data_IF_814248969832
#
_entry.id   IF_814248969832
#
_cell.length_a   1.000
_cell.length_b   1.000
_cell.length_c   1.000
_cell.angle_alpha   90.00
_cell.angle_beta   90.00
_cell.angle_gamma   90.00
#
_symmetry.space_group_name_H-M   'P 1'
#
loop_
_entity.id
_entity.type
_entity.pdbx_description
1 polymer ?
#
# COMPACT_ATOMS: atom_id res chain seq x y z
N UNK A 1 25.92 26.14 15.85
CA UNK A 1 25.53 25.73 14.72
C UNK A 1 24.15 24.60 15.65
N UNK A 2 23.14 24.82 15.50
CA UNK A 2 21.69 23.64 15.34
C UNK A 2 21.93 23.58 14.20
N UNK A 3 21.76 22.20 14.04
CA UNK A 3 21.74 21.22 12.69
C UNK A 3 20.48 21.09 12.79
N UNK A 4 19.15 22.08 12.01
CA UNK A 4 17.54 21.57 11.60
C UNK A 4 18.08 20.31 11.04
N UNK A 5 17.66 19.34 11.80
CA UNK A 5 16.82 17.80 11.24
C UNK A 5 15.91 18.24 10.37
N UNK A 6 16.35 18.29 8.86
CA UNK A 6 14.93 19.07 8.02
C UNK A 6 14.52 17.39 8.59
N UNK A 7 13.33 17.52 8.53
CA UNK A 7 12.18 16.60 8.85
C UNK A 7 11.79 16.16 7.10
N UNK A 8 12.83 14.65 7.54
CA UNK A 8 12.23 14.55 6.16
C UNK A 8 10.75 13.83 5.82
N UNK A 9 9.48 14.63 5.44
CA UNK A 9 8.54 13.41 5.30
C UNK A 9 8.53 12.30 4.79
N UNK A 10 7.38 11.51 5.66
CA UNK A 10 7.58 9.86 5.25
C UNK A 10 6.77 9.95 4.02
N UNK A 11 7.98 9.33 3.21
CA UNK A 11 7.30 8.92 1.47
C UNK A 11 6.24 8.03 1.50
N UNK A 12 5.27 8.07 0.41
CA UNK A 12 4.49 6.64 0.50
C UNK A 12 5.69 6.15 -0.54
N UNK A 13 5.46 4.55 -0.57
CA UNK A 13 6.06 3.48 -1.28
C UNK A 13 5.62 2.88 -2.00
N UNK A 14 5.59 2.35 -3.63
CA UNK A 14 5.14 1.87 -4.42
C UNK A 14 6.64 0.35 -4.60
N UNK A 15 5.99 -1.00 -4.84
CA UNK A 15 6.67 -1.90 -4.53
C UNK A 15 6.58 -2.54 -6.29
N UNK A 16 7.54 -2.75 -6.20
CA UNK A 16 8.21 -3.28 -8.41
C UNK A 16 8.64 -4.59 -7.95
N UNK A 17 8.21 -5.50 -8.22
CA UNK A 17 8.30 -7.17 -8.91
C UNK A 17 9.52 -7.40 -10.15
N UNK A 18 10.56 -7.64 -10.20
CA UNK A 18 11.36 -8.08 -11.46
C UNK A 18 11.03 -9.63 -11.59
N UNK A 19 10.95 -10.09 -12.79
CA UNK A 19 10.74 -11.49 -13.46
C UNK A 19 11.97 -11.79 -14.44
N UNK A 20 12.18 -12.80 -14.26
CA UNK A 20 13.42 -13.20 -15.23
C UNK A 20 14.65 -11.94 -15.98
N UNK A 21 14.36 -11.43 -14.74
CA UNK A 21 15.96 -10.23 -15.08
C UNK A 21 17.18 -11.04 -14.46
N UNK A 22 17.99 -10.56 -15.07
CA UNK A 22 19.60 -10.55 -14.21
C UNK A 22 19.66 -9.75 -13.51
N UNK A 23 21.19 -10.07 -13.05
CA UNK A 23 21.79 -8.90 -11.56
C UNK A 23 21.59 -7.65 -11.92
N UNK A 24 22.44 -7.66 -13.71
CA UNK A 24 23.10 -6.19 -14.04
C UNK A 24 21.84 -6.06 -14.76
N UNK A 25 20.68 -6.13 -15.29
CA UNK A 25 19.51 -5.80 -15.60
C UNK A 25 18.77 -4.97 -14.60
N UNK A 26 18.68 -5.41 -13.44
CA UNK A 26 17.94 -5.20 -12.32
C UNK A 26 19.01 -4.09 -11.44
N UNK A 27 20.06 -4.25 -11.69
CA UNK A 27 20.74 -3.04 -10.73
C UNK A 27 20.81 -1.34 -12.12
N UNK A 28 20.50 -1.87 -13.56
CA UNK A 28 20.14 -0.84 -14.31
C UNK A 28 18.49 -0.24 -14.10
N UNK A 29 17.68 -1.33 -13.97
CA UNK A 29 16.66 -0.54 -13.13
C UNK A 29 16.65 0.47 -11.68
N UNK A 30 17.76 -0.31 -10.87
CA UNK A 30 17.40 0.56 -9.28
C UNK A 30 18.04 1.74 -9.94
N UNK A 31 19.29 1.86 -10.83
CA UNK A 31 19.61 3.28 -10.64
C UNK A 31 18.40 3.85 -11.87
N UNK A 32 17.37 3.92 -12.08
CA UNK A 32 16.04 4.56 -12.89
C UNK A 32 15.42 4.69 -11.92
N UNK A 33 15.04 3.91 -10.70
CA UNK A 33 14.37 4.19 -9.68
C UNK A 33 15.37 5.50 -8.85
N UNK A 34 16.56 5.16 -8.48
CA UNK A 34 17.34 6.37 -7.80
C UNK A 34 17.47 7.72 -8.49
N UNK A 35 17.24 7.21 -9.81
CA UNK A 35 18.01 8.82 -10.04
C UNK A 35 15.94 9.55 -10.62
N UNK A 36 15.35 8.74 -10.83
CA UNK A 36 14.04 9.55 -10.82
C UNK A 36 13.89 10.69 -9.51
N UNK A 37 14.18 12.14 -10.08
CA UNK A 37 14.04 13.35 -9.05
C UNK A 37 12.56 13.09 -7.99
N UNK A 38 12.39 13.57 -7.29
CA UNK A 38 11.87 13.21 -6.14
C UNK A 38 10.42 13.26 -6.45
N UNK A 39 9.53 12.21 -6.46
CA UNK A 39 8.22 11.74 -7.25
C UNK A 39 7.53 12.42 -5.78
N UNK A 40 5.97 12.54 -5.47
CA UNK A 40 5.15 12.44 -4.49
C UNK A 40 5.12 10.64 -3.92
N UNK A 41 5.91 9.85 -4.57
CA UNK A 41 5.91 8.82 -4.53
C UNK A 41 6.90 7.63 -4.79
N UNK A 42 8.00 6.93 -3.64
CA UNK A 42 9.26 6.35 -4.25
C UNK A 42 8.65 4.78 -4.87
N UNK A 43 9.72 4.26 -5.95
CA UNK A 43 9.32 2.88 -5.92
C UNK A 43 10.75 2.48 -5.24
N UNK A 44 10.44 1.03 -4.91
CA UNK A 44 11.33 -0.62 -4.18
C UNK A 44 11.62 -1.46 -5.17
N UNK A 45 12.33 -2.18 -5.45
CA UNK A 45 12.48 -3.65 -5.40
C UNK A 45 11.39 -4.57 -4.17
N UNK A 46 10.66 -5.19 -4.71
CA UNK A 46 10.25 -6.22 -3.37
C UNK A 46 10.01 -7.56 -4.10
N UNK A 47 9.52 -8.56 -3.33
CA UNK A 47 8.93 -10.08 -3.36
C UNK A 47 8.02 -9.78 -4.18
N UNK A 48 7.55 -10.73 -5.68
CA UNK A 48 6.37 -10.48 -6.54
C UNK A 48 5.08 -10.81 -5.54
N UNK A 49 5.55 -11.42 -4.30
CA UNK A 49 3.73 -11.71 -3.87
C UNK A 49 3.36 -9.97 -3.55
N UNK A 50 4.25 -9.38 -3.02
CA UNK A 50 3.85 -7.96 -2.55
C UNK A 50 4.05 -7.01 -3.08
N UNK A 51 4.32 -6.78 -4.27
CA UNK A 51 4.68 -6.11 -5.68
C UNK A 51 3.40 -5.63 -5.82
N UNK A 52 3.54 -4.32 -6.33
CA UNK A 52 2.24 -3.31 -6.49
C UNK A 52 2.03 -3.55 -7.98
N UNK A 53 3.27 -4.02 -8.92
CA UNK A 53 3.68 -3.84 -9.95
C UNK A 53 4.91 -5.44 -10.37
N UNK A 54 4.21 -5.59 -11.83
CA UNK A 54 5.03 -6.38 -12.12
C UNK A 54 6.37 -6.15 -13.46
N UNK A 55 7.45 -6.22 -13.66
CA UNK A 55 8.52 -5.93 -14.91
C UNK A 55 8.78 -7.77 -14.84
N UNK A 56 8.67 -8.18 -16.28
CA UNK A 56 9.14 -9.43 -17.37
C UNK A 56 9.64 -8.85 -18.11
N UNK A 57 11.23 -10.14 -18.22
CA UNK A 57 11.94 -9.81 -19.03
C UNK A 57 11.05 -10.61 -20.51
N UNK A 58 10.94 -9.79 -21.64
CA UNK A 58 10.40 -10.29 -23.06
C UNK A 58 11.37 -11.31 -23.16
N UNK A 59 12.41 -11.41 -23.08
CA UNK A 59 13.27 -12.15 -24.20
C UNK A 59 13.21 -13.52 -23.40
N UNK A 60 12.65 -13.75 -22.49
CA UNK A 60 12.44 -14.76 -21.35
C UNK A 60 11.03 -15.67 -21.19
N UNK A 61 9.76 -14.83 -22.50
CA UNK A 61 8.89 -15.16 -22.18
C UNK A 61 8.76 -16.28 -23.49
N UNK A 62 7.82 -17.08 -22.42
CA UNK A 62 7.20 -18.60 -23.65
C UNK A 62 5.85 -18.00 -23.77
N UNK A 63 5.41 -17.87 -24.37
CA UNK A 63 3.38 -18.13 -24.28
C UNK A 63 3.47 -19.39 -24.63
N UNK A 64 2.38 -20.31 -23.88
CA UNK A 64 1.53 -21.54 -23.39
C UNK A 64 0.45 -21.97 -23.81
N UNK A 65 0.39 -23.38 -24.50
CA UNK A 65 -0.76 -23.58 -25.28
C UNK A 65 -2.41 -23.52 -24.58
N UNK A 66 -2.25 -22.72 -22.82
CA UNK A 66 -3.65 -22.52 -22.26
C UNK A 66 -3.65 -20.74 -22.23
N UNK A 67 -2.69 -20.59 -23.20
CA UNK A 67 -2.81 -18.52 -22.86
C UNK A 67 -2.03 -18.28 -21.46
N UNK A 68 -1.37 -19.12 -20.80
CA UNK A 68 -0.58 -18.35 -19.66
C UNK A 68 1.12 -18.18 -20.36
N UNK A 69 1.96 -17.26 -19.55
CA UNK A 69 2.64 -17.26 -20.23
C UNK A 69 3.92 -17.62 -19.26
N UNK A 70 4.84 -18.21 -19.83
CA UNK A 70 6.16 -18.90 -18.62
C UNK A 70 7.28 -18.18 -19.54
N UNK A 71 7.94 -17.43 -17.58
CA UNK A 71 8.63 -16.16 -18.16
C UNK A 71 10.32 -17.04 -17.33
N UNK A 72 11.11 -17.67 -18.41
CA UNK A 72 11.92 -17.82 -17.72
C UNK A 72 12.87 -17.32 -16.94
N UNK A 73 13.78 -18.15 -16.21
CA UNK A 73 14.69 -17.82 -14.94
C UNK A 73 15.75 -16.68 -15.22
N UNK A 74 15.98 -15.49 -14.88
CA UNK A 74 17.00 -14.84 -14.69
C UNK A 74 18.89 -15.14 -14.95
N UNK A 75 18.92 -15.71 -13.97
CA UNK A 75 20.27 -16.56 -13.38
C UNK A 75 19.94 -18.17 -13.59
N UNK A 76 21.08 -18.60 -14.08
CA UNK A 76 21.38 -20.41 -14.08
C UNK A 76 21.06 -20.95 -12.70
N UNK A 77 20.03 -21.96 -12.74
CA UNK A 77 19.96 -22.35 -11.38
C UNK A 77 18.42 -21.87 -10.81
N UNK A 78 18.21 -20.69 -11.53
CA UNK A 78 16.59 -19.96 -11.18
C UNK A 78 15.67 -20.74 -11.63
N UNK A 79 14.21 -20.47 -10.65
CA UNK A 79 12.67 -20.87 -11.11
C UNK A 79 12.41 -19.99 -11.80
N UNK A 80 11.70 -20.72 -13.24
CA UNK A 80 10.14 -19.91 -13.88
C UNK A 80 9.51 -19.50 -13.24
N UNK A 81 8.85 -18.34 -13.66
CA UNK A 81 7.53 -18.22 -12.93
C UNK A 81 6.42 -17.94 -14.25
N UNK A 82 5.15 -18.64 -13.90
CA UNK A 82 3.59 -18.96 -14.83
C UNK A 82 3.21 -17.79 -14.76
N UNK A 83 2.82 -16.90 -15.29
CA UNK A 83 1.11 -15.93 -15.06
C UNK A 83 0.22 -16.37 -16.18
N UNK A 84 -0.34 -16.65 -15.87
CA UNK A 84 -2.14 -15.99 -16.13
C UNK A 84 -2.51 -14.72 -15.98
N UNK A 85 -1.67 -13.72 -17.22
CA UNK A 85 -2.13 -12.48 -17.12
C UNK A 85 -3.82 -12.17 -17.43
N UNK A 86 -4.75 -12.96 -17.37
CA UNK A 86 -6.08 -12.56 -17.27
C UNK A 86 -6.58 -12.94 -15.67
N UNK A 87 -5.80 -13.55 -14.79
CA UNK A 87 -6.20 -13.29 -13.49
C UNK A 87 -5.13 -12.52 -12.79
N UNK A 88 -4.07 -11.70 -13.14
CA UNK A 88 -3.47 -10.92 -12.88
C UNK A 88 -4.09 -9.22 -12.35
N UNK A 89 -4.11 -9.92 -11.28
CA UNK A 89 -4.85 -7.93 -10.12
C UNK A 89 -4.10 -6.87 -10.41
N UNK A 90 -2.72 -7.01 -11.04
CA UNK A 90 -1.95 -5.94 -11.09
C UNK A 90 -0.81 -5.49 -12.16
N UNK A 91 -0.70 -4.32 -12.73
CA UNK A 91 0.00 -4.13 -13.64
C UNK A 91 1.25 -4.88 -14.01
N UNK A 92 1.53 -5.51 -15.29
CA UNK A 92 2.32 -6.13 -15.39
C UNK A 92 3.53 -5.21 -17.06
N UNK A 93 4.21 -5.13 -17.17
CA UNK A 93 4.67 -4.66 -18.26
C UNK A 93 6.15 -5.77 -18.58
N UNK A 94 6.31 -5.65 -20.19
CA UNK A 94 7.27 -6.80 -20.63
C UNK A 94 8.54 -5.85 -20.87
N UNK A 95 10.27 -5.97 -20.76
CA UNK A 95 11.46 -5.58 -21.58
C UNK A 95 10.86 -6.14 -22.93
N UNK A 96 12.05 -5.29 -24.13
CA UNK A 96 11.38 -5.60 -25.21
C UNK A 96 13.15 -5.96 -25.49
N UNK A 97 13.66 -6.91 -26.04
CA UNK A 97 12.62 -7.60 -27.20
C UNK A 97 11.50 -8.72 -26.77
N UNK A 98 10.98 -8.48 -27.29
CA UNK A 98 9.63 -10.33 -26.77
C UNK A 98 9.60 -11.29 -27.21
N UNK A 99 10.36 -12.53 -26.54
CA UNK A 99 10.82 -13.57 -27.40
C UNK A 99 9.47 -14.52 -28.20
N UNK A 100 8.20 -14.59 -27.61
CA UNK A 100 7.58 -15.26 -28.41
C UNK A 100 6.30 -14.41 -29.23
N UNK A 101 6.72 -14.69 -30.45
CA UNK A 101 6.30 -13.96 -31.68
C UNK A 101 4.18 -13.79 -31.59
N UNK A 102 3.72 -14.87 -31.07
CA UNK A 102 2.24 -14.93 -30.66
C UNK A 102 1.89 -13.62 -29.36
N UNK A 103 3.08 -13.46 -28.79
CA UNK A 103 2.70 -12.87 -27.81
C UNK A 103 2.53 -11.60 -27.91
N UNK A 104 1.61 -10.19 -27.88
CA UNK A 104 1.52 -9.15 -28.09
C UNK A 104 1.25 -8.63 -26.34
N UNK A 105 2.53 -7.81 -25.66
CA UNK A 105 1.64 -7.53 -24.39
C UNK A 105 1.18 -5.63 -24.23
N UNK A 106 0.75 -5.74 -23.44
CA UNK A 106 0.02 -4.83 -23.30
C UNK A 106 0.78 -3.39 -23.45
N UNK A 107 1.66 -3.42 -22.12
CA UNK A 107 2.70 -2.68 -22.07
C UNK A 107 4.13 -2.98 -22.10
N UNK A 108 5.01 -2.27 -22.60
CA UNK A 108 6.40 -2.95 -22.94
C UNK A 108 7.04 -1.44 -22.79
N UNK A 109 8.70 -1.80 -22.64
CA UNK A 109 9.60 -0.78 -22.12
C UNK A 109 11.12 -1.37 -22.90
N UNK A 110 11.86 -0.74 -22.98
CA UNK A 110 13.46 -1.14 -23.30
C UNK A 110 14.29 -1.12 -21.82
N UNK A 111 14.82 -1.95 -21.67
CA UNK A 111 15.87 -2.41 -20.58
C UNK A 111 17.46 -1.05 -20.91
N UNK A 112 17.67 -1.26 -21.99
CA UNK A 112 18.72 -0.55 -22.56
C UNK A 112 18.10 1.55 -22.60
N UNK A 113 17.19 1.82 -22.47
CA UNK A 113 16.45 3.02 -22.33
C UNK A 113 15.86 3.42 -21.26
N UNK A 114 16.86 4.06 -20.43
CA UNK A 114 16.49 5.03 -18.76
C UNK A 114 14.95 6.07 -19.13
N UNK A 115 14.91 6.27 -20.19
CA UNK A 115 13.53 7.47 -20.34
C UNK A 115 12.88 6.37 -20.78
N UNK A 116 12.36 5.03 -21.75
CA UNK A 116 11.80 4.32 -21.55
C UNK A 116 11.09 3.55 -19.61
N UNK A 117 12.11 3.48 -19.11
CA UNK A 117 12.07 2.90 -17.98
C UNK A 117 11.21 3.71 -17.35
N UNK A 118 11.64 4.95 -17.00
CA UNK A 118 11.11 6.64 -16.29
C UNK A 118 9.38 6.57 -16.93
N UNK A 119 9.02 6.30 -17.91
CA UNK A 119 7.95 6.71 -18.40
C UNK A 119 6.89 5.43 -18.53
N UNK A 120 7.39 3.96 -18.22
CA UNK A 120 7.01 3.19 -18.09
C UNK A 120 6.48 2.90 -16.67
N UNK A 121 7.21 3.11 -15.33
CA UNK A 121 6.88 3.45 -14.48
C UNK A 121 5.79 4.77 -13.90
N UNK A 122 5.99 5.87 -14.61
CA UNK A 122 4.87 7.12 -14.67
C UNK A 122 3.64 6.72 -15.28
N UNK A 123 3.39 5.92 -16.10
CA UNK A 123 2.32 5.32 -16.97
C UNK A 123 1.47 4.49 -15.45
N UNK A 124 2.18 3.33 -15.25
CA UNK A 124 1.55 2.74 -14.08
C UNK A 124 1.18 3.36 -12.95
N UNK A 125 2.52 4.45 -12.56
CA UNK A 125 1.02 4.93 -11.54
C UNK A 125 0.43 5.77 -11.54
N UNK A 126 0.42 6.19 -12.77
CA UNK A 126 -0.80 7.31 -13.24
C UNK A 126 -2.18 6.33 -13.86
N UNK A 127 -1.79 5.25 -14.08
CA UNK A 127 -2.83 4.60 -14.73
C UNK A 127 -3.86 3.38 -13.97
N UNK A 128 -2.69 2.89 -13.36
CA UNK A 128 -3.36 1.52 -12.57
C UNK A 128 -3.11 1.88 -10.47
N UNK A 129 -2.11 2.59 -10.45
CA UNK A 129 -1.65 2.79 -9.05
C UNK A 129 -2.08 4.29 -8.32
N UNK A 130 -2.77 4.94 -8.86
CA UNK A 130 -2.95 6.30 -8.70
C UNK A 130 -3.49 5.91 -7.22
N UNK A 131 -4.82 5.59 -7.33
CA UNK A 131 -5.54 5.51 -5.88
C UNK A 131 -4.56 4.61 -4.83
N UNK A 132 -3.66 3.41 -4.86
CA UNK A 132 -3.32 2.98 -4.21
C UNK A 132 -1.53 3.99 -3.35
N UNK A 133 -1.41 4.95 -4.21
CA UNK A 133 -0.27 6.02 -3.82
C UNK A 133 -0.64 6.93 -3.01
N UNK A 134 -2.24 7.30 -3.70
CA UNK A 134 -2.97 8.38 -2.62
C UNK A 134 -3.31 7.71 -1.43
N UNK A 135 -3.74 6.51 -1.15
CA UNK A 135 -3.88 5.99 0.09
C UNK A 135 -2.61 6.04 0.92
N UNK A 136 -1.52 5.48 0.27
CA UNK A 136 -0.80 5.72 1.22
C UNK A 136 0.55 7.07 1.05
N UNK A 137 -0.02 8.22 0.27
CA UNK A 137 0.16 9.45 0.68
C UNK A 137 -0.65 9.62 1.94
N UNK A 138 -2.15 10.09 1.91
CA UNK A 138 -2.66 10.16 3.18
C UNK A 138 -1.82 9.11 4.53
N UNK A 139 -2.02 8.01 4.46
CA UNK A 139 -1.64 7.71 5.44
C UNK A 139 -0.09 8.10 6.14
N UNK A 140 1.16 8.79 5.23
CA UNK A 140 2.06 8.85 5.93
C UNK A 140 1.57 10.58 6.17
N UNK A 141 1.07 11.18 5.91
CA UNK A 141 0.79 12.61 6.39
C UNK A 141 -0.49 12.58 7.31
N UNK A 142 -1.00 11.51 7.85
CA UNK A 142 -1.52 11.24 9.16
C UNK A 142 -0.34 10.84 10.51
N UNK A 143 0.39 10.41 10.04
CA UNK A 143 1.27 9.88 10.78
C UNK A 143 1.98 10.75 11.32
N UNK A 144 2.65 11.64 9.92
CA UNK A 144 3.29 12.84 10.33
C UNK A 144 2.55 13.94 11.04
N UNK A 145 1.54 13.84 10.97
CA UNK A 145 0.79 14.98 12.07
C UNK A 145 0.16 14.79 12.78
N UNK A 146 0.63 13.34 13.49
CA UNK A 146 0.27 12.46 14.64
C UNK A 146 0.54 13.84 16.16
N UNK A 147 -0.65 13.94 16.76
CA UNK A 147 -1.05 15.19 17.98
C UNK A 147 -1.03 16.36 17.44
N UNK A 148 -1.51 17.12 16.10
CA UNK A 148 -1.43 18.20 15.07
C UNK A 148 -2.83 17.50 15.40
N UNK A 149 -3.65 17.01 14.71
CA UNK A 149 -4.79 16.71 14.26
C UNK A 149 -5.56 16.80 15.47
N UNK A 150 -6.10 17.87 15.58
CA UNK A 150 -7.45 17.76 16.93
C UNK A 150 -8.99 17.59 16.49
N UNK A 151 -9.64 17.36 15.12
CA UNK A 151 -10.31 16.99 14.69
C UNK A 151 -10.71 15.48 14.05
N UNK A 152 -11.78 15.15 14.08
CA UNK A 152 -12.12 13.51 13.50
C UNK A 152 -11.64 13.69 12.37
N UNK A 153 -12.43 14.83 11.37
CA UNK A 153 -12.75 14.48 10.07
C UNK A 153 -12.42 15.72 9.50
N UNK A 154 -11.40 14.97 8.54
CA UNK A 154 -10.89 16.12 7.70
C UNK A 154 -11.82 15.62 6.15
N UNK A 155 -11.11 16.83 5.27
CA UNK A 155 -11.29 16.87 4.20
C UNK A 155 -10.13 17.46 3.14
N UNK A 156 -10.24 16.88 1.77
CA UNK A 156 -8.79 17.56 1.09
C UNK A 156 -9.38 18.52 0.19
N UNK A 157 -9.66 19.41 -0.35
CA UNK A 157 -9.89 20.38 -1.70
C UNK A 157 -8.80 20.76 -2.37
N UNK A 158 -8.71 20.34 -3.64
CA UNK A 158 -7.75 21.02 -4.68
C UNK A 158 -8.65 21.51 -5.89
N UNK A 159 -8.06 22.76 -6.59
CA UNK A 159 -8.70 22.71 -7.76
C UNK A 159 -10.48 23.11 -7.71
N UNK A 160 -10.78 23.75 -6.30
CA UNK A 160 -12.28 24.16 -6.51
C UNK A 160 -12.82 22.45 -6.77
N UNK A 161 -12.46 21.61 -6.19
CA UNK A 161 -13.36 19.73 -5.67
C UNK A 161 -12.81 19.29 -4.82
N UNK A 162 -13.58 18.79 -4.17
CA UNK A 162 -13.65 17.49 -3.08
C UNK A 162 -12.86 16.81 -3.75
N UNK A 163 -11.62 16.32 -2.98
CA UNK A 163 -10.38 15.05 -3.64
C UNK A 163 -10.68 13.99 -2.49
N UNK A 164 -10.82 14.17 -1.10
CA UNK A 164 -10.81 13.11 -0.23
C UNK A 164 -11.63 13.46 1.03
N UNK A 165 -11.79 12.46 2.03
CA UNK A 165 -12.48 12.54 2.91
C UNK A 165 -11.84 11.89 4.30
N UNK A 166 -11.46 12.18 5.22
CA UNK A 166 -11.03 11.31 6.03
C UNK A 166 -11.28 11.03 7.35
N UNK A 167 -12.05 10.33 8.19
CA UNK A 167 -12.64 10.30 9.51
C UNK A 167 -11.14 9.05 10.26
N UNK A 168 -10.67 9.84 10.65
CA UNK A 168 -9.83 9.05 11.33
C UNK A 168 -10.11 7.69 12.38
N UNK A 169 -11.25 7.76 12.59
CA UNK A 169 -11.73 6.37 13.57
C UNK A 169 -12.68 5.46 12.69
N UNK A 170 -12.53 5.50 10.89
CA UNK A 170 -13.25 4.81 10.33
C UNK A 170 -12.95 4.98 9.10
N UNK A 171 -13.61 5.53 8.10
CA UNK A 171 -13.08 5.62 6.18
C UNK A 171 -12.41 6.29 5.63
N UNK A 172 -11.25 6.18 5.06
CA UNK A 172 -11.05 7.29 4.05
C UNK A 172 -12.13 6.96 2.62
N UNK A 173 -12.56 8.19 2.07
CA UNK A 173 -13.40 8.48 0.60
C UNK A 173 -12.21 8.88 0.22
N UNK A 174 -12.08 8.34 -1.05
CA UNK A 174 -11.35 8.75 -2.10
C UNK A 174 -11.69 9.34 -3.50
N UNK A 175 -11.61 10.70 -3.98
CA UNK A 175 -12.67 10.40 -5.40
C UNK A 175 -11.81 9.90 -6.18
N UNK A 176 -12.53 9.36 -7.51
CA UNK A 176 -11.87 8.57 -8.29
C UNK A 176 -11.00 9.41 -8.96
N UNK A 177 -9.86 8.25 -9.39
CA UNK A 177 -8.88 9.05 -10.05
C UNK A 177 -7.68 10.29 -10.00
N UNK A 178 -7.80 10.57 -8.30
CA UNK A 178 -7.20 11.72 -7.57
C UNK A 178 -5.70 10.85 -7.67
N UNK A 179 -4.81 11.12 -7.23
CA UNK A 179 -3.55 10.91 -7.54
C UNK A 179 -2.44 11.84 -6.28
N UNK A 180 -1.43 11.25 -6.06
CA UNK A 180 -1.00 11.20 -4.70
C UNK A 180 -0.13 13.06 -5.12
N UNK A 181 -0.06 13.88 -6.12
CA UNK A 181 0.24 15.09 -6.58
C UNK A 181 -1.00 15.88 -6.16
N UNK A 182 -2.10 15.58 -6.78
CA UNK A 182 -3.06 16.50 -6.23
C UNK A 182 -3.23 16.61 -4.78
N UNK A 183 -3.71 15.58 -4.16
CA UNK A 183 -3.71 15.52 -2.90
C UNK A 183 -2.44 16.61 -2.15
N UNK A 184 -1.16 16.31 -2.14
CA UNK A 184 -0.61 17.09 -2.20
C UNK A 184 -0.44 18.53 -2.16
N UNK A 185 -0.93 19.31 -3.50
CA UNK A 185 -1.11 20.60 -3.63
C UNK A 185 -3.03 20.87 -3.24
N UNK A 186 -3.33 19.85 -2.55
CA UNK A 186 -4.65 20.21 -2.05
C UNK A 186 -4.50 20.88 -0.64
N UNK A 187 -5.98 22.00 -0.50
CA UNK A 187 -6.02 22.06 1.12
C UNK A 187 -6.61 20.98 2.31
N UNK A 188 -6.18 20.69 3.27
CA UNK A 188 -6.70 19.91 4.11
C UNK A 188 -7.81 21.17 5.10
N UNK A 189 -8.59 20.51 5.25
CA UNK A 189 -9.69 21.70 6.21
C UNK A 189 -10.33 20.43 7.19
N UNK A 190 -10.52 21.11 8.46
CA UNK A 190 -11.38 20.75 9.27
C UNK A 190 -13.02 20.41 8.47
N UNK A 191 -13.56 18.89 8.38
CA UNK A 191 -15.47 18.78 8.21
C UNK A 191 -16.07 19.34 9.32
N UNK A 192 -17.13 20.34 8.54
CA UNK A 192 -18.20 20.35 9.34
C UNK A 192 -18.89 18.76 9.66
N UNK A 193 -19.46 18.77 10.77
CA UNK A 193 -20.03 17.28 11.07
C UNK A 193 -21.35 17.54 10.56
N UNK A 194 -21.96 18.24 10.03
CA UNK A 194 -22.99 18.55 9.22
C UNK A 194 -22.66 17.57 7.58
N UNK A 195 -21.43 17.83 7.40
CA UNK A 195 -21.18 17.36 6.14
C UNK A 195 -20.30 16.20 6.31
N UNK A 196 -20.22 15.35 7.49
CA UNK A 196 -18.93 14.44 7.86
C UNK A 196 -18.85 12.98 7.06
N UNK A 197 -19.88 12.80 6.41
CA UNK A 197 -20.76 11.62 5.45
C UNK A 197 -19.72 11.46 4.07
N UNK A 198 -18.84 10.34 3.79
CA UNK A 198 -18.26 10.21 2.75
C UNK A 198 -18.90 10.47 1.14
N UNK A 199 -18.91 11.16 0.37
CA UNK A 199 -20.16 11.13 -0.97
C UNK A 199 -19.86 9.39 -1.67
N UNK A 200 -21.14 8.97 -2.33
CA UNK A 200 -21.14 7.72 -2.75
C UNK A 200 -20.22 7.18 -3.94
N UNK A 201 -19.82 8.35 -4.57
CA UNK A 201 -18.94 7.89 -6.15
C UNK A 201 -17.36 7.78 -5.51
N UNK A 202 -17.16 7.71 -4.35
CA UNK A 202 -15.80 8.04 -3.58
C UNK A 202 -15.62 6.50 -3.08
N UNK A 203 -14.17 5.95 -4.13
CA UNK A 203 -13.35 4.56 -3.27
C UNK A 203 -13.41 5.03 -1.45
N UNK A 204 -14.01 3.88 -1.36
CA UNK A 204 -13.88 3.70 0.24
C UNK A 204 -12.54 2.66 0.71
N UNK A 205 -12.78 3.38 1.83
CA UNK A 205 -11.41 2.07 2.91
C UNK A 205 -11.26 2.37 3.87
N UNK A 206 -10.88 1.51 4.90
CA UNK A 206 -10.63 1.83 5.99
C UNK A 206 -9.66 2.41 6.13
N UNK A 207 -9.35 3.64 7.36
CA UNK A 207 -7.76 4.03 8.10
C UNK A 207 -7.30 2.97 8.57
N UNK A 208 -7.41 1.65 8.99
CA UNK A 208 -6.65 0.56 9.73
C UNK A 208 -5.60 -0.04 8.28
N UNK A 209 -6.61 -0.41 7.40
CA UNK A 209 -5.93 -0.86 6.09
C UNK A 209 -5.38 -0.15 5.60
N UNK A 210 -5.29 1.66 5.64
CA UNK A 210 -4.68 2.27 4.49
C UNK A 210 -3.04 2.86 5.78
N UNK A 211 -3.13 2.59 6.85
CA UNK A 211 -2.29 2.88 7.84
C UNK A 211 -1.55 1.42 7.76
N UNK A 212 -2.21 0.19 7.87
CA UNK A 212 -1.58 -1.54 7.59
C UNK A 212 -0.47 -1.17 6.24
N UNK A 213 -1.37 -0.63 5.10
CA UNK A 213 -0.71 -0.78 4.29
C UNK A 213 0.49 -0.11 3.79
N UNK A 214 1.07 1.10 4.72
CA UNK A 214 1.64 1.83 4.63
C UNK A 214 2.90 1.30 5.87
N UNK A 215 2.46 0.55 6.91
CA UNK A 215 3.71 0.00 7.76
C UNK A 215 4.50 -0.45 7.36
N UNK A 216 3.65 -1.33 5.89
CA UNK A 216 4.40 -2.93 5.67
C UNK A 216 5.69 -2.39 4.50
N UNK A 217 5.21 -1.54 4.36
CA UNK A 217 5.55 -0.82 2.83
C UNK A 217 6.83 -0.02 2.76
N UNK A 218 6.76 0.92 3.95
CA UNK A 218 7.71 2.37 4.35
C UNK A 218 9.32 1.33 4.63
N UNK A 219 10.48 2.32 4.77
CA UNK A 219 11.33 1.33 5.65
C UNK A 219 11.63 2.48 6.62
N UNK A 220 11.11 3.13 7.08
CA UNK A 220 11.17 4.18 8.25
C UNK A 220 10.55 3.10 9.60
N UNK A 221 11.18 3.25 10.36
CA UNK A 221 10.58 2.59 12.05
C UNK A 221 9.79 3.17 12.60
N UNK A 222 8.40 2.91 12.11
CA UNK A 222 7.36 3.52 13.06
C UNK A 222 6.85 2.98 14.22
N UNK A 223 7.49 1.95 14.53
CA UNK A 223 7.46 1.47 16.18
C UNK A 223 7.97 2.29 16.80
N UNK A 224 7.26 2.84 17.72
CA UNK A 224 7.40 3.80 18.94
C UNK A 224 8.62 3.34 19.82
N UNK A 225 9.74 3.95 20.13
CA UNK A 225 10.82 3.67 20.94
C UNK A 225 10.57 2.94 22.13
N UNK A 226 9.69 2.98 22.83
CA UNK A 226 9.15 2.34 24.04
C UNK A 226 8.55 0.76 24.20
N UNK A 227 8.00 0.83 22.31
CA UNK A 227 7.74 -0.63 22.66
C UNK A 227 8.86 -1.59 22.43
N UNK A 228 10.10 -1.22 22.10
CA UNK A 228 11.20 -1.57 21.78
C UNK A 228 11.74 -2.27 23.49
N UNK A 229 11.83 -1.68 24.39
CA UNK A 229 11.92 -1.97 25.78
C UNK A 229 11.26 -2.35 26.86
N UNK A 230 9.83 -1.97 26.53
CA UNK A 230 8.69 -1.90 27.57
C UNK A 230 7.93 -3.33 27.33
N UNK A 231 7.36 -4.17 28.04
CA UNK A 231 6.04 -5.05 27.73
C UNK A 231 4.88 -4.94 27.22
N UNK A 232 4.75 -5.53 25.76
CA UNK A 232 4.09 -5.08 25.11
C UNK A 232 2.61 -6.29 25.03
N UNK A 233 1.41 -5.76 24.89
CA UNK A 233 0.07 -6.56 25.19
C UNK A 233 -0.58 -6.76 24.24
N UNK A 234 -1.38 -7.61 23.58
CA UNK A 234 -2.31 -8.31 22.91
C UNK A 234 -3.75 -7.24 23.00
N UNK A 235 -4.20 -5.95 22.63
CA UNK A 235 -5.25 -5.56 22.65
C UNK A 235 -6.54 -6.09 22.32
N UNK A 236 -6.46 -5.96 21.26
CA UNK A 236 -7.76 -6.57 20.23
C UNK A 236 -7.02 -6.99 18.96
N UNK A 237 -8.22 -7.63 18.04
CA UNK A 237 -7.96 -8.22 16.72
C UNK A 237 -7.75 -7.11 15.91
N UNK A 238 -6.61 -6.75 14.85
CA UNK A 238 -7.36 -5.75 13.75
C UNK A 238 -8.06 -5.93 13.26
N UNK A 239 -9.23 -4.23 12.79
CA UNK A 239 -9.77 -4.80 12.12
C UNK A 239 -9.52 -4.41 10.30
N UNK A 240 -8.99 -5.76 10.30
CA UNK A 240 -8.86 -5.20 8.95
C UNK A 240 -9.17 -6.45 7.85
N UNK A 241 -9.01 -6.76 6.44
CA UNK A 241 -9.67 -8.46 6.13
C UNK A 241 -8.67 -9.11 6.28
N UNK A 242 -8.79 -10.32 6.61
CA UNK A 242 -8.00 -11.44 7.10
C UNK A 242 -7.06 -11.69 5.70
N UNK A 243 -7.04 -11.30 4.66
CA UNK A 243 -6.28 -11.40 3.39
C UNK A 243 -4.58 -11.09 3.70
N UNK A 244 -4.67 -9.35 4.55
CA UNK A 244 -3.72 -8.93 4.80
C UNK A 244 -3.21 -8.75 5.72
N UNK A 245 -3.15 -10.10 6.72
CA UNK A 245 -2.59 -10.54 8.17
C UNK A 245 -1.63 -11.27 7.05
N UNK A 246 -0.18 -11.20 7.53
CA UNK A 246 0.95 -12.30 6.91
C UNK A 246 1.30 -12.92 8.14
N UNK A 247 1.92 -13.98 7.60
CA UNK A 247 1.77 -14.96 8.52
C UNK A 247 3.21 -14.41 10.05
N UNK A 248 3.93 -13.56 9.76
CA UNK A 248 4.59 -12.75 10.72
C UNK A 248 3.59 -12.10 11.67
N UNK A 249 2.64 -11.60 11.47
CA UNK A 249 1.72 -10.83 12.17
C UNK A 249 0.73 -12.02 12.75
N UNK A 250 0.69 -13.05 12.25
CA UNK A 250 -0.55 -14.04 12.87
C UNK A 250 0.39 -14.88 13.71
N UNK A 251 1.72 -14.95 13.56
CA UNK A 251 2.41 -15.32 14.65
C UNK A 251 2.84 -14.17 16.18
N UNK A 252 2.95 -13.10 15.33
CA UNK A 252 3.42 -12.42 16.81
C UNK A 252 1.82 -11.95 17.34
N UNK A 253 0.62 -12.24 17.15
CA UNK A 253 -0.50 -12.09 17.75
C UNK A 253 -1.11 -13.60 18.26
N UNK A 254 -0.35 -14.49 17.90
CA UNK A 254 -0.22 -15.67 18.86
C UNK A 254 0.27 -15.84 20.31
N UNK A 255 1.73 -15.45 19.48
CA UNK A 255 2.62 -15.18 21.04
C UNK A 255 2.00 -14.16 21.73
N UNK A 256 1.45 -12.91 21.30
CA UNK A 256 1.36 -11.65 22.48
C UNK A 256 0.00 -12.09 23.18
N UNK A 257 -1.10 -13.01 22.32
CA UNK A 257 -2.43 -13.57 22.91
C UNK A 257 -2.13 -14.72 23.78
N UNK A 258 -1.11 -15.42 24.09
CA UNK A 258 -0.17 -16.36 25.01
C UNK A 258 -0.07 -15.75 26.33
N UNK A 259 1.06 -14.49 26.07
CA UNK A 259 0.72 -13.33 27.11
C UNK A 259 1.99 -11.83 26.47
N UNK A 260 1.73 -11.46 27.43
CA UNK A 260 3.07 -10.01 26.96
C UNK A 260 4.26 -10.46 27.04
N UNK A 261 5.32 -10.01 26.00
CA UNK A 261 6.44 -10.17 25.91
C UNK A 261 7.22 -8.87 25.42
N UNK A 262 8.58 -8.61 25.69
CA UNK A 262 9.11 -7.41 25.31
C UNK A 262 9.68 -8.00 24.23
N UNK A 263 9.88 -6.95 23.36
CA UNK A 263 10.82 -7.12 22.06
C UNK A 263 11.83 -8.40 21.75
N UNK A 264 12.61 -8.47 22.45
CA UNK A 264 13.64 -9.32 22.83
C UNK A 264 13.16 -10.30 22.88
N UNK A 265 12.14 -10.94 23.61
CA UNK A 265 11.73 -11.78 23.96
C UNK A 265 10.53 -12.25 22.60
N UNK A 266 9.59 -11.71 22.46
CA UNK A 266 8.99 -11.76 20.99
C UNK A 266 10.05 -12.45 20.15
N UNK A 267 11.06 -11.67 19.56
CA UNK A 267 12.16 -12.20 18.84
C UNK A 267 12.46 -13.45 18.74
N UNK A 268 13.08 -14.08 20.23
CA UNK A 268 13.07 -15.19 20.24
C UNK A 268 12.01 -16.08 19.89
N UNK A 269 10.58 -15.82 21.18
CA UNK A 269 9.39 -16.81 20.64
C UNK A 269 9.07 -17.07 18.76
N UNK A 270 9.14 -16.13 18.53
CA UNK A 270 8.71 -15.80 17.01
C UNK A 270 10.05 -16.32 15.91
N UNK A 271 11.17 -16.82 16.25
CA UNK A 271 11.99 -16.47 15.40
C UNK A 271 12.32 -15.51 14.26
N UNK A 272 11.61 -14.54 14.27
CA UNK A 272 11.61 -13.25 12.86
C UNK A 272 12.99 -12.30 13.41
N UNK A 273 13.15 -11.88 12.61
CA UNK A 273 14.86 -11.27 12.27
C UNK A 273 14.34 -9.66 13.23
N UNK A 274 14.92 -9.00 13.52
CA UNK A 274 14.44 -8.22 14.38
C UNK A 274 13.87 -6.71 13.62
N UNK A 275 14.36 -6.10 12.15
CA UNK A 275 13.63 -5.48 11.43
C UNK A 275 11.96 -6.09 10.98
N UNK A 276 12.29 -7.60 10.33
CA UNK A 276 10.41 -7.67 9.94
C UNK A 276 9.81 -8.09 11.16
N UNK A 277 10.77 -8.13 12.69
CA UNK A 277 9.63 -7.99 13.92
C UNK A 277 9.21 -6.79 14.31
N UNK A 278 9.79 -5.02 14.05
CA UNK A 278 9.86 -4.06 14.51
C UNK A 278 8.90 -3.89 13.15
N UNK A 279 8.28 -4.16 11.99
CA UNK A 279 7.47 -3.69 10.78
C UNK A 279 5.99 -4.55 11.22
N UNK A 280 6.02 -5.61 11.90
CA UNK A 280 4.85 -6.40 11.87
C UNK A 280 4.25 -6.09 13.22
N UNK A 281 5.00 -5.28 14.49
CA UNK A 281 4.70 -4.58 15.15
C UNK A 281 4.02 -3.38 15.26
N UNK A 282 4.95 -2.54 14.34
CA UNK A 282 4.30 -1.00 14.03
C UNK A 282 3.20 -1.13 13.61
N UNK A 283 2.89 -2.11 12.49
CA UNK A 283 1.59 -2.40 11.67
C UNK A 283 0.28 -2.43 12.68
N UNK A 284 0.64 -3.82 13.48
CA UNK A 284 -0.43 -3.94 14.98
C UNK A 284 -0.56 -2.43 15.21
N UNK A 285 0.48 -1.75 16.20
CA UNK A 285 0.52 -0.74 16.83
C UNK A 285 -0.29 0.57 16.48
N UNK A 286 -0.35 0.75 14.39
CA UNK A 286 -0.44 2.02 14.14
C UNK A 286 -2.16 1.19 13.99
N UNK A 287 -2.67 0.17 13.72
CA UNK A 287 -4.25 -0.53 14.03
C UNK A 287 -4.59 -0.45 15.41
N UNK A 288 -4.19 -0.28 16.85
CA UNK A 288 -4.54 0.20 17.81
C UNK A 288 -4.79 -1.40 18.12
N UNK A 289 -3.94 -2.77 17.93
CA UNK A 289 -4.10 -3.66 18.43
C UNK A 289 -3.18 -4.36 19.08
N UNK A 290 -2.44 -3.96 19.57
CA UNK A 290 -1.25 -3.63 20.55
C UNK A 290 -1.02 -2.54 21.70
N UNK A 291 -0.84 -2.90 22.75
CA UNK A 291 -0.20 -1.35 23.57
C UNK A 291 0.74 -1.98 24.22
N UNK A 292 1.54 -0.75 24.88
CA UNK A 292 2.80 -0.84 25.98
C UNK A 292 1.78 -0.68 27.40
N UNK A 293 0.58 -0.64 27.54
CA UNK A 293 0.34 0.19 28.81
C UNK A 293 -0.61 -1.03 28.61
N UNK A 294 -0.64 -1.63 30.43
CA UNK A 294 -1.75 -2.78 30.62
C UNK A 294 -2.61 -2.42 30.69
N UNK A 295 -3.07 -1.20 31.51
CA UNK A 295 -4.54 -0.88 31.96
C UNK A 295 -5.55 -0.77 30.27
N UNK A 296 -5.19 -0.85 29.27
CA UNK A 296 -5.60 -0.48 28.03
C UNK A 296 -5.86 -1.40 27.58
N UNK A 297 -5.62 -3.31 27.75
CA UNK A 297 -6.00 -4.29 27.93
C UNK A 297 -7.23 -4.55 28.50
N UNK A 298 -8.30 -5.04 27.81
CA UNK A 298 -9.51 -5.73 28.13
C UNK A 298 -8.89 -6.74 29.17
N UNK A 299 -9.72 -6.56 30.28
CA UNK A 299 -9.53 -7.63 31.56
C UNK A 299 -10.35 -8.61 30.72
N UNK A 300 -10.11 -9.72 30.66
CA UNK A 300 -10.86 -10.98 30.27
C UNK A 300 -11.51 -11.05 31.02
N UNK A 301 -12.83 -11.20 30.86
CA UNK A 301 -13.81 -11.85 31.27
C UNK A 301 -13.76 -13.23 31.14
N UNK A 302 -13.26 -13.91 32.46
CA UNK A 302 -13.48 -15.41 32.96
C UNK A 302 -12.08 -16.01 33.10
N UNK A 303 -11.41 -15.25 34.08
CA UNK A 303 -10.86 -16.22 35.05
C UNK A 303 -10.45 -15.50 36.45
N UNK A 304 -11.28 -15.94 37.56
CA UNK A 304 -11.47 -15.49 39.04
C UNK A 304 -10.12 -14.99 39.41
N UNK A 305 -9.82 -13.16 39.34
CA UNK A 305 -9.01 -13.12 40.10
C UNK A 305 -8.64 -12.73 41.55
N UNK A 306 -7.39 -13.34 41.89
CA UNK A 306 -7.30 -13.33 43.54
C UNK A 306 -7.42 -11.74 43.80
N UNK A 307 -7.30 -11.51 45.63
CA UNK A 307 -8.15 -10.19 45.40
C UNK A 307 -6.40 -9.10 45.36
N UNK A 308 -6.47 -8.36 44.61
CA UNK A 308 -5.44 -6.88 44.88
C UNK A 308 -5.94 -5.88 45.57
N UNK A 309 -5.05 -5.47 46.01
CA UNK A 309 -5.21 -4.30 46.75
C UNK A 309 -4.99 -2.81 46.29
N UNK A 310 -6.46 -1.95 46.27
CA UNK A 310 -6.64 -0.58 45.65
C UNK A 310 -5.19 0.70 46.21
N UNK A 311 -4.77 1.05 45.07
CA UNK A 311 -3.86 2.28 45.32
C UNK A 311 -4.08 2.99 43.65
N UNK A 312 -4.43 4.38 43.90
CA UNK A 312 -4.19 5.63 43.20
C UNK A 312 -3.47 6.35 41.96
N UNK A 313 -4.34 6.21 40.98
CA UNK A 313 -3.95 7.59 40.31
C UNK A 313 -2.69 7.83 39.50
N UNK A 314 -2.47 7.88 38.57
CA UNK A 314 -2.06 8.57 37.09
C UNK A 314 -2.29 9.17 36.53
N UNK A 315 -2.29 10.61 36.33
CA UNK A 315 -2.41 11.51 35.14
C UNK A 315 -1.28 11.49 33.83
N UNK A 316 -0.91 10.54 33.34
CA UNK A 316 -0.38 10.34 33.01
C UNK A 316 -0.78 9.71 31.19
N UNK A 317 -1.54 9.88 30.43
CA UNK A 317 -1.86 9.17 29.01
C UNK A 317 -2.38 10.21 28.41
N UNK A 318 -0.76 11.06 27.64
CA UNK A 318 -1.61 11.95 26.36
C UNK A 318 -1.34 11.18 25.13
N UNK A 319 -0.60 10.67 24.91
CA UNK A 319 0.47 10.02 24.01
C UNK A 319 0.65 9.01 23.87
N UNK A 320 -0.57 7.30 23.14
CA UNK A 320 -0.23 7.10 23.26
C UNK A 320 -0.88 6.24 22.18
N UNK A 321 -0.97 6.87 21.08
CA UNK A 321 -2.11 6.52 20.14
C UNK A 321 -3.62 7.10 19.92
N UNK A 322 -3.70 7.93 18.79
CA UNK A 322 -4.79 8.50 18.58
C UNK A 322 -5.80 7.90 17.56
N UNK A 323 -5.42 6.67 16.69
CA UNK A 323 -5.87 6.32 15.77
C UNK A 323 -7.21 4.66 16.31
N UNK A 324 -7.49 5.21 17.76
CA UNK A 324 -8.31 3.93 18.75
C UNK A 324 -9.97 4.24 18.13
N UNK A 325 -10.21 3.75 16.99
CA UNK A 325 -11.82 3.34 16.98
C UNK A 325 -12.58 3.31 18.09
N UNK A 326 -13.26 3.97 18.75
CA UNK A 326 -14.34 3.66 20.04
C UNK A 326 -14.80 2.80 19.35
N UNK A 327 -15.88 2.08 20.40
CA UNK A 327 -16.56 0.38 20.04
C UNK A 327 -17.96 1.45 19.92
N UNK A 328 -18.21 1.39 19.11
CA UNK A 328 -19.68 1.77 18.86
C UNK A 328 -20.43 0.64 18.35
N UNK A 329 -21.24 -0.72 18.58
CA UNK A 329 -21.71 -1.14 18.10
C UNK A 329 -23.18 -0.93 16.60
N UNK A 330 -22.57 -1.04 15.59
CA UNK A 330 -23.52 -0.66 14.44
C UNK A 330 -24.00 -2.38 14.03
N UNK A 331 -25.67 -2.18 14.49
CA UNK A 331 -26.61 -3.07 14.05
C UNK A 331 -25.90 -3.38 12.66
N UNK A 332 -26.02 -4.70 11.90
CA UNK A 332 -25.73 -4.88 10.87
C UNK A 332 -27.14 -5.61 9.71
N UNK A 333 -27.29 -4.60 9.52
CA UNK A 333 -28.37 -5.32 8.40
C UNK A 333 -27.76 -6.08 7.27
N UNK A 334 -28.23 -6.96 7.21
CA UNK A 334 -27.70 -7.65 6.03
C UNK A 334 -27.64 -7.15 4.52
N UNK A 335 -26.41 -6.68 3.69
CA UNK A 335 -26.25 -6.97 2.57
C UNK A 335 -24.89 -7.23 2.18
N UNK A 336 -24.44 -8.07 2.39
CA UNK A 336 -22.25 -8.04 1.78
C UNK A 336 -22.52 -8.75 0.45
N UNK A 337 -22.67 -8.10 -0.54
CA UNK A 337 -21.79 -8.09 -1.47
C UNK A 337 -20.86 -7.25 -1.96
N UNK A 338 -19.68 -7.27 -1.40
CA UNK A 338 -18.57 -6.62 -1.89
C UNK A 338 -17.78 -7.40 -2.66
N UNK A 339 -18.30 -7.22 -4.06
CA UNK A 339 -17.10 -7.49 -5.42
C UNK A 339 -16.72 -6.50 -5.34
N UNK A 340 -14.92 -6.66 -5.08
CA UNK A 340 -13.74 -5.83 -5.89
C UNK A 340 -13.46 -5.91 -6.95
N UNK A 341 -14.16 -6.74 -7.79
CA UNK A 341 -13.67 -6.24 -9.48
C UNK A 341 -14.30 -4.98 -9.80
N UNK A 342 -13.35 -4.08 -10.15
CA UNK A 342 -13.67 -3.19 -11.35
C UNK A 342 -13.50 -4.11 -12.21
N UNK A 343 -14.34 -4.11 -13.35
CA UNK A 343 -13.83 -4.94 -14.39
C UNK A 343 -13.09 -3.27 -15.05
N UNK A 344 -12.23 -3.93 -15.69
CA UNK A 344 -11.29 -3.15 -16.65
C UNK A 344 -11.87 -2.63 -17.94
N UNK A 345 -12.35 -1.48 -17.89
CA UNK A 345 -13.47 -0.66 -18.78
C UNK A 345 -12.55 -1.25 -20.14
N UNK A 346 -13.40 -2.32 -20.78
CA UNK A 346 -12.91 -2.28 -22.18
C UNK A 346 -12.87 -1.16 -22.99
N UNK A 347 -12.02 -0.20 -23.10
CA UNK A 347 -11.57 0.73 -23.69
C UNK A 347 -11.89 0.01 -25.43
N UNK A 348 -13.21 0.34 -25.70
CA UNK A 348 -14.00 0.64 -26.94
C UNK A 348 -13.29 1.93 -27.35
N UNK A 349 -11.67 2.07 -27.67
CA UNK A 349 -11.20 3.47 -27.98
C UNK A 349 -11.88 3.71 -29.50
N UNK A 350 -13.43 4.31 -29.67
CA UNK A 350 -13.47 4.69 -31.02
C UNK A 350 -12.68 6.00 -31.44
N UNK A 351 -11.75 6.32 -30.73
CA UNK A 351 -10.83 7.75 -30.61
C UNK A 351 -9.69 7.08 -32.02
N UNK A 352 -9.23 5.99 -31.22
CA UNK A 352 -8.01 5.06 -32.00
C UNK A 352 -8.18 4.69 -33.30
N UNK A 353 -9.85 4.14 -33.36
CA UNK A 353 -9.98 3.62 -34.90
C UNK A 353 -10.49 4.66 -35.21
N UNK A 354 -10.89 5.58 -35.01
CA UNK A 354 -11.03 7.02 -36.12
C UNK A 354 -9.60 7.23 -36.49
N UNK A 355 -8.49 7.75 -36.11
CA UNK A 355 -7.41 8.10 -35.89
C UNK A 355 -6.98 7.00 -36.74
N UNK A 356 -6.83 5.85 -37.39
CA UNK A 356 -6.29 4.61 -38.18
C UNK A 356 -6.95 4.92 -39.24
N UNK A 357 -8.41 5.05 -39.00
CA UNK A 357 -9.13 5.37 -40.52
C UNK A 357 -8.38 6.72 -41.19
N UNK A 358 -8.16 7.35 -40.74
CA UNK A 358 -7.63 8.49 -40.84
C UNK A 358 -6.52 8.61 -41.88
N UNK A 359 -5.72 7.73 -41.13
CA UNK A 359 -4.86 7.37 -41.82
C UNK A 359 -4.21 6.84 -43.07
N UNK A 360 -5.35 5.62 -42.96
CA UNK A 360 -5.60 4.63 -44.37
C UNK A 360 -6.27 5.68 -45.67
N UNK A 361 -7.17 6.24 -45.00
CA UNK A 361 -7.64 7.21 -46.39
C UNK A 361 -6.81 8.07 -46.76
N UNK A 362 -5.83 8.54 -45.87
CA UNK A 362 -4.68 9.45 -46.27
C UNK A 362 -3.55 9.21 -47.32
N UNK A 363 -3.17 7.79 -46.72
CA UNK A 363 -2.56 7.08 -47.86
C UNK A 363 -3.10 6.37 -48.84
N UNK A 364 -4.46 5.64 -48.67
CA UNK A 364 -5.01 5.72 -50.00
C UNK A 364 -5.15 6.99 -51.22
N UNK A 365 -5.32 8.23 -50.63
CA UNK A 365 -5.28 9.21 -51.65
C UNK A 365 -3.80 9.32 -52.26
N UNK A 366 -3.08 9.23 -51.67
CA UNK A 366 -1.01 9.83 -51.99
C UNK A 366 -0.73 8.49 -52.83
N UNK A 367 -1.59 7.25 -53.21
CA UNK A 367 -1.40 5.99 -54.39
C UNK A 367 -2.16 6.26 -55.14
N UNK A 368 -2.74 7.43 -55.30
CA UNK A 368 -3.59 7.48 -56.63
C UNK A 368 -3.51 8.75 -57.45
N UNK A 369 -2.59 9.58 -56.72
CA UNK A 369 -2.14 11.17 -57.35
C UNK A 369 -0.49 10.72 -57.87
#
# INVERSE_FOLDING_TARGET
MQVEHQFQPHRPTLILGLIGFTRDAAAEVQRVLDTRGPPAVQWRFGELAEADAWWACGARVQLLGDGSVRIGPGEPGGRSVRLSLAQVQRPVAFSQPVASRDFEPTYTFRTEDPASMAAMLSAMESQWLAGTAARLWIAARLIEAEGALSQRIYHIVGGGRLLAVIDRTGEIGLMPGVNAEQLERGQWLARPSSAAYIPANFQRTTISEVLWSFALRTHDDLLPAHYRTRPLYYRRPPKLDQRLLGDEHLLVMRELFLGPGRFAELQQRTGLVAERLARALAALYLTGSITSNRARVPRETGLPAGPQPQSQSQSQSRQESMWTPSAMSTQTDGNSQHDFTVPARLAHDRAAVDAAKALEIAERAARHA
#
